data_IF_240166271600
#
_entry.id   IF_240166271600
#
_cell.length_a   1.000
_cell.length_b   1.000
_cell.length_c   1.000
_cell.angle_alpha   90.00
_cell.angle_beta   90.00
_cell.angle_gamma   90.00
#
_symmetry.space_group_name_H-M   'P 1'
#
loop_
_entity.id
_entity.type
_entity.pdbx_description
1 polymer ?
#
# COMPACT_ATOMS: atom_id res chain seq x y z
N UNK A 1 -18.28 6.26 25.13
CA UNK A 1 -17.98 6.07 23.69
C UNK A 1 -19.25 6.16 22.53
N UNK A 2 -19.80 6.51 21.67
CA UNK A 2 -20.68 6.86 20.47
C UNK A 2 -20.02 5.53 19.06
N UNK A 3 -20.78 4.74 19.74
CA UNK A 3 -20.63 3.83 18.16
C UNK A 3 -21.09 3.94 17.23
N UNK A 4 -19.71 3.53 16.16
CA UNK A 4 -20.13 4.11 14.70
C UNK A 4 -20.93 3.93 13.83
N UNK A 5 -21.76 4.73 13.35
CA UNK A 5 -22.91 4.98 12.70
C UNK A 5 -22.87 3.83 11.52
N UNK A 6 -24.28 2.76 11.32
CA UNK A 6 -24.09 1.96 10.30
C UNK A 6 -23.10 1.94 9.03
N UNK A 7 -23.64 3.15 8.29
CA UNK A 7 -22.45 3.48 7.37
C UNK A 7 -20.92 3.56 7.31
N UNK A 8 -20.86 4.08 8.43
CA UNK A 8 -19.54 3.90 8.68
C UNK A 8 -19.16 2.34 9.00
N UNK A 9 -19.49 1.60 9.61
CA UNK A 9 -18.98 0.40 9.64
C UNK A 9 -19.42 -0.55 7.92
N UNK A 10 -20.26 -0.25 7.54
CA UNK A 10 -20.22 -0.72 5.68
C UNK A 10 -18.63 -0.49 5.01
N UNK A 11 -18.22 1.25 4.65
CA UNK A 11 -17.28 2.03 4.40
C UNK A 11 -16.26 0.94 5.02
N UNK A 12 -15.77 0.66 6.41
CA UNK A 12 -14.70 -0.07 6.84
C UNK A 12 -14.58 -1.56 6.34
N UNK A 13 -15.63 -2.08 6.25
CA UNK A 13 -15.88 -3.39 5.66
C UNK A 13 -15.13 -3.40 3.90
N UNK A 14 -16.04 -2.82 3.61
CA UNK A 14 -15.99 -2.63 2.02
C UNK A 14 -13.57 -2.47 1.78
N UNK A 15 -13.12 -1.16 2.74
CA UNK A 15 -11.54 -0.90 2.48
C UNK A 15 -11.04 -2.24 3.46
N UNK A 16 -11.63 -3.04 4.36
CA UNK A 16 -10.59 -4.04 4.92
C UNK A 16 -10.45 -5.17 3.36
N UNK A 17 -12.06 -5.28 3.07
CA UNK A 17 -12.18 -6.49 1.87
C UNK A 17 -11.14 -6.01 0.77
N UNK A 18 -10.97 -4.88 0.56
CA UNK A 18 -10.24 -4.41 -0.76
C UNK A 18 -8.77 -4.63 -0.29
N UNK A 19 -8.59 -3.96 0.90
CA UNK A 19 -7.43 -4.76 1.49
C UNK A 19 -6.79 -5.72 1.77
N UNK A 20 -7.21 -6.57 1.58
CA UNK A 20 -7.65 -8.01 1.48
C UNK A 20 -7.02 -8.64 0.34
N UNK A 21 -8.02 -7.90 -0.33
CA UNK A 21 -7.80 -8.52 -2.20
C UNK A 21 -6.09 -7.71 -2.50
N UNK A 22 -6.29 -6.46 -1.97
CA UNK A 22 -4.71 -5.75 -2.33
C UNK A 22 -3.67 -6.46 -2.13
N UNK A 23 -3.46 -7.18 -0.77
CA UNK A 23 -2.44 -7.74 0.00
C UNK A 23 -2.69 -9.33 -0.59
N UNK A 24 -3.49 -9.82 -1.03
CA UNK A 24 -3.48 -11.13 -1.78
C UNK A 24 -2.79 -10.82 -3.28
N UNK A 25 -3.12 -9.95 -4.10
CA UNK A 25 -2.60 -9.40 -5.38
C UNK A 25 -0.79 -9.05 -4.68
N UNK A 26 -0.78 -8.70 -4.03
CA UNK A 26 0.82 -8.01 -3.77
C UNK A 26 1.75 -8.97 -3.62
N UNK A 27 1.53 -10.39 -2.66
CA UNK A 27 1.96 -11.17 -2.56
C UNK A 27 1.79 -12.42 -3.63
N UNK A 28 0.81 -12.57 -4.72
CA UNK A 28 0.78 -13.16 -5.87
C UNK A 28 2.15 -12.43 -6.66
N UNK A 29 1.84 -11.20 -6.92
CA UNK A 29 2.97 -10.71 -7.71
C UNK A 29 4.13 -10.71 -7.21
N UNK A 30 4.43 -10.47 -6.28
CA UNK A 30 5.74 -10.39 -5.56
C UNK A 30 6.56 -11.57 -5.10
N UNK A 31 6.01 -12.80 -5.47
CA UNK A 31 6.52 -14.07 -4.96
C UNK A 31 6.17 -14.88 -5.84
N UNK A 32 5.57 -15.06 -7.37
CA UNK A 32 5.78 -15.33 -8.74
C UNK A 32 7.15 -15.68 -8.36
N UNK A 33 7.50 -17.07 -9.41
CA UNK A 33 8.62 -17.60 -9.36
C UNK A 33 9.15 -17.05 -10.61
N UNK A 34 8.33 -16.46 -11.31
CA UNK A 34 8.79 -15.72 -12.79
C UNK A 34 8.38 -14.39 -12.49
N UNK A 35 8.93 -12.69 -13.28
CA UNK A 35 7.99 -12.00 -13.88
C UNK A 35 7.38 -12.24 -14.90
N UNK A 36 6.64 -11.19 -14.73
CA UNK A 36 5.47 -11.25 -16.62
C UNK A 36 6.96 -11.14 -17.55
N UNK A 37 6.10 -11.61 -18.61
CA UNK A 37 7.08 -11.35 -19.82
C UNK A 37 7.26 -10.13 -20.30
N UNK A 38 7.30 -9.80 -21.38
CA UNK A 38 8.27 -8.49 -22.05
C UNK A 38 7.45 -7.33 -21.37
N UNK A 39 8.05 -6.34 -20.83
CA UNK A 39 7.84 -5.11 -20.19
C UNK A 39 7.13 -4.47 -21.68
N UNK A 40 5.97 -3.42 -20.82
CA UNK A 40 5.16 -2.76 -21.68
C UNK A 40 6.01 -1.81 -22.00
N UNK A 41 6.64 -1.33 -20.89
CA UNK A 41 7.54 -0.01 -21.46
C UNK A 41 9.15 -0.03 -20.59
N UNK A 42 9.74 0.93 -20.77
CA UNK A 42 10.82 0.67 -19.63
C UNK A 42 10.72 0.97 -18.33
N UNK A 43 11.14 0.02 -17.42
CA UNK A 43 10.89 0.11 -15.99
C UNK A 43 9.15 0.20 -15.23
N UNK A 44 8.66 -0.79 -16.42
CA UNK A 44 7.01 -1.11 -16.05
C UNK A 44 7.11 -1.47 -14.90
N UNK A 45 8.02 -2.54 -14.52
CA UNK A 45 7.95 -3.23 -13.00
C UNK A 45 8.18 -2.32 -11.58
N UNK A 46 8.81 -1.45 -11.85
CA UNK A 46 9.03 0.22 -10.66
C UNK A 46 7.64 0.60 -10.42
N UNK A 47 6.93 0.75 -11.78
CA UNK A 47 5.60 1.38 -11.34
C UNK A 47 4.75 0.18 -10.45
N UNK A 48 4.64 -0.95 -10.66
CA UNK A 48 4.04 -2.13 -10.54
C UNK A 48 4.30 -2.25 -8.84
N UNK A 49 5.91 -2.05 -8.54
CA UNK A 49 6.18 -2.05 -7.13
C UNK A 49 6.03 -0.93 -6.22
N UNK A 50 5.79 0.28 -6.87
CA UNK A 50 4.96 1.05 -6.51
C UNK A 50 3.46 1.38 -6.34
N UNK A 51 3.00 0.73 -6.93
CA UNK A 51 1.13 0.59 -7.01
C UNK A 51 1.14 -0.82 -5.93
N UNK A 52 1.53 -2.05 -5.50
CA UNK A 52 1.96 -2.99 -4.98
C UNK A 52 2.02 -2.71 -3.69
N UNK A 53 2.92 -1.25 -3.04
CA UNK A 53 2.62 -1.02 -1.24
C UNK A 53 2.17 -0.09 -1.18
N UNK A 54 1.84 1.57 -2.11
CA UNK A 54 1.21 2.51 -2.37
C UNK A 54 -0.17 2.14 -2.04
N UNK A 55 -0.60 1.38 -2.55
CA UNK A 55 -2.51 0.58 -2.63
C UNK A 55 -3.04 0.10 -1.33
N UNK A 56 -2.34 -0.77 -0.70
CA UNK A 56 -2.72 -1.66 0.69
C UNK A 56 -2.01 -0.68 1.59
N UNK A 57 -1.31 0.05 1.60
CA UNK A 57 -0.80 1.57 2.96
C UNK A 57 -1.90 2.12 2.86
N UNK A 58 -2.50 2.41 1.70
CA UNK A 58 -3.30 4.11 1.30
C UNK A 58 -4.92 2.99 2.31
N UNK A 59 -5.48 2.02 1.64
CA UNK A 59 -6.41 1.18 2.21
C UNK A 59 -6.34 0.94 3.58
N UNK A 60 -5.62 0.29 4.44
CA UNK A 60 -5.16 0.18 5.80
C UNK A 60 -5.16 1.35 6.46
N UNK A 61 -4.62 2.55 5.98
CA UNK A 61 -4.88 4.24 6.82
C UNK A 61 -5.83 4.44 6.42
N UNK A 62 -6.98 4.22 4.77
CA UNK A 62 -8.35 4.83 4.73
C UNK A 62 -9.14 3.67 6.06
N UNK A 63 -8.77 2.48 6.31
CA UNK A 63 -9.46 1.74 7.07
C UNK A 63 -9.37 2.05 8.77
N UNK A 64 -8.95 3.25 8.85
CA UNK A 64 -8.46 3.55 10.56
C UNK A 64 -7.77 2.75 10.62
N UNK A 65 -6.95 1.44 10.45
CA UNK A 65 -5.80 0.75 11.06
C UNK A 65 -4.91 2.04 11.61
N UNK A 66 -4.04 1.36 12.30
CA UNK A 66 -2.67 1.76 13.30
C UNK A 66 -1.84 2.27 12.10
N UNK A 67 -1.55 3.34 12.09
CA UNK A 67 -0.49 4.01 10.77
C UNK A 67 0.96 3.24 11.31
N UNK A 68 1.20 3.77 12.39
CA UNK A 68 2.71 2.84 12.70
C UNK A 68 2.64 1.34 12.30
N UNK A 69 1.81 0.43 12.97
CA UNK A 69 1.73 -0.54 12.10
C UNK A 69 1.76 -1.12 10.57
N UNK A 70 0.90 -0.01 9.96
CA UNK A 70 0.79 -0.24 8.80
C UNK A 70 2.05 0.11 7.62
N UNK A 71 2.16 1.21 8.30
CA UNK A 71 3.55 1.74 7.42
C UNK A 71 5.18 1.21 7.83
N UNK A 72 4.87 0.44 9.36
CA UNK A 72 6.56 -0.40 9.59
C UNK A 72 6.01 -1.53 9.13
N UNK A 73 5.13 -2.27 8.85
CA UNK A 73 4.98 -3.32 7.97
C UNK A 73 5.53 -3.65 6.71
N UNK A 74 4.60 -2.36 6.18
CA UNK A 74 4.61 -2.35 4.45
C UNK A 74 6.13 -1.64 4.09
N UNK A 75 6.62 -1.36 4.81
CA UNK A 75 8.20 -0.99 4.89
C UNK A 75 9.18 -1.65 5.12
N UNK A 76 9.09 -3.03 6.06
CA UNK A 76 9.92 -4.33 6.43
C UNK A 76 9.66 -4.66 5.09
N UNK A 77 8.27 -5.09 4.57
CA UNK A 77 7.87 -6.07 3.76
C UNK A 77 8.43 -5.67 2.22
N UNK A 78 8.81 -4.34 2.38
CA UNK A 78 9.75 -4.10 0.91
C UNK A 78 10.99 -4.47 1.01
N UNK A 79 11.63 -4.22 1.92
CA UNK A 79 12.98 -4.93 2.05
C UNK A 79 13.21 -6.64 2.05
N UNK A 80 12.17 -7.15 2.85
CA UNK A 80 11.66 -8.45 3.15
C UNK A 80 11.68 -8.87 1.64
N UNK A 81 10.95 -8.70 0.84
CA UNK A 81 10.69 -8.99 -0.44
C UNK A 81 11.75 -8.85 -1.40
N UNK A 82 12.61 -8.16 -1.69
CA UNK A 82 13.67 -7.87 -2.40
C UNK A 82 14.80 -8.89 -1.81
N UNK A 83 14.81 -9.37 -0.77
CA UNK A 83 15.43 -10.70 -0.41
C UNK A 83 15.17 -11.91 -0.66
N UNK A 84 13.81 -12.07 -0.17
CA UNK A 84 13.36 -13.21 -0.59
C UNK A 84 13.53 -12.93 -2.25
N UNK A 85 13.33 -12.52 -3.58
CA UNK A 85 13.19 -12.48 -4.55
C UNK A 85 14.54 -13.00 -4.87
N UNK A 86 16.16 -11.94 -4.23
CA UNK A 86 17.36 -12.67 -4.68
C UNK A 86 17.65 -13.67 -4.23
N UNK A 87 17.45 -14.10 -2.53
CA UNK A 87 17.91 -15.57 -2.33
C UNK A 87 17.02 -16.90 -2.48
N UNK A 88 15.67 -16.49 -3.33
CA UNK A 88 15.03 -17.77 -2.94
C UNK A 88 14.61 -17.93 -4.39
N UNK A 89 14.27 -17.01 -5.05
CA UNK A 89 13.44 -16.96 -6.66
C UNK A 89 14.38 -16.79 -7.81
N UNK A 90 14.80 -18.19 -8.59
CA UNK A 90 15.91 -18.30 -9.22
C UNK A 90 15.75 -17.54 -10.91
N UNK A 91 14.45 -17.31 -10.63
CA UNK A 91 14.61 -16.45 -11.93
C UNK A 91 13.73 -15.19 -11.78
N UNK A 92 14.21 -14.58 -10.93
CA UNK A 92 14.15 -13.22 -10.33
C UNK A 92 14.88 -12.41 -9.94
N UNK A 93 15.41 -11.37 -10.59
CA UNK A 93 16.69 -10.74 -9.86
C UNK A 93 15.89 -9.87 -9.06
N UNK A 94 16.68 -9.60 -8.10
CA UNK A 94 16.50 -8.36 -7.24
C UNK A 94 17.59 -7.14 -7.62
N UNK A 95 16.68 -5.96 -7.74
CA UNK A 95 17.11 -4.80 -8.22
C UNK A 95 17.03 -3.80 -6.67
N UNK A 96 18.16 -3.02 -6.29
CA UNK A 96 17.88 -1.82 -5.22
C UNK A 96 16.77 -0.84 -5.16
N UNK A 97 16.43 -0.62 -6.60
CA UNK A 97 15.61 0.26 -7.01
C UNK A 97 13.91 0.05 -7.21
N UNK A 98 13.92 -1.35 -7.12
CA UNK A 98 12.84 -1.93 -6.47
C UNK A 98 12.12 -1.47 -5.20
N UNK A 99 13.34 -1.71 -4.25
CA UNK A 99 12.88 -1.35 -3.01
C UNK A 99 12.78 0.51 -2.50
N UNK A 100 13.52 1.31 -3.34
CA UNK A 100 12.98 2.63 -3.51
C UNK A 100 11.57 2.87 -3.92
N UNK A 101 11.45 2.46 -5.39
CA UNK A 101 10.27 2.07 -5.35
C UNK A 101 8.93 1.37 -4.78
N UNK A 102 9.09 1.12 -3.87
CA UNK A 102 7.95 0.52 -2.93
C UNK A 102 7.86 1.15 -1.50
N UNK A 103 9.10 1.61 -1.14
CA UNK A 103 9.33 2.54 -0.30
C UNK A 103 8.60 3.95 -0.51
N UNK A 104 8.77 4.89 -2.06
CA UNK A 104 8.09 5.55 -2.45
C UNK A 104 6.61 5.06 -2.58
N UNK A 105 5.82 4.22 -2.91
CA UNK A 105 4.39 4.29 -2.65
C UNK A 105 3.73 4.26 -1.34
N UNK A 106 4.78 3.87 -0.42
CA UNK A 106 4.47 3.71 1.29
C UNK A 106 4.34 5.19 1.78
N UNK A 107 5.27 5.99 1.21
CA UNK A 107 5.62 7.57 1.39
C UNK A 107 4.19 8.25 0.98
N UNK A 108 3.94 8.04 -0.22
CA UNK A 108 3.12 8.59 -1.78
C UNK A 108 1.79 8.17 -0.59
N UNK A 109 0.93 6.98 -0.22
CA UNK A 109 0.20 6.20 0.52
C UNK A 109 -0.07 7.55 1.89
N UNK A 110 1.00 7.67 2.43
CA UNK A 110 0.71 8.60 4.36
C UNK A 110 0.51 9.64 3.41
N UNK A 111 1.31 10.37 2.84
CA UNK A 111 1.14 11.38 1.76
C UNK A 111 -0.43 12.01 1.62
N UNK A 112 -1.25 11.24 0.88
CA UNK A 112 -2.37 11.11 0.34
C UNK A 112 -3.17 11.07 1.45
N UNK A 113 -3.04 10.07 2.49
CA UNK A 113 -3.81 10.33 3.90
C UNK A 113 -3.75 11.50 4.15
N UNK A 114 -2.49 11.72 4.68
CA UNK A 114 -2.30 12.57 5.97
C UNK A 114 -3.14 14.49 5.05
N UNK A 115 -3.01 14.44 3.78
CA UNK A 115 -3.96 15.59 2.55
C UNK A 115 -5.38 15.36 2.81
N UNK A 116 -6.02 14.24 2.82
CA UNK A 116 -7.59 13.72 2.81
C UNK A 116 -7.30 14.33 4.39
N UNK A 117 -7.03 14.20 5.50
CA UNK A 117 -7.56 14.47 6.81
C UNK A 117 -7.52 15.75 7.18
N UNK A 118 -6.28 16.22 6.74
CA UNK A 118 -6.22 18.15 6.89
C UNK A 118 -7.47 18.50 6.33
N UNK A 119 -7.31 18.32 4.72
CA UNK A 119 -8.32 18.78 4.11
C UNK A 119 -10.10 18.76 4.65
N UNK A 120 -10.22 17.27 5.74
CA UNK A 120 -11.35 17.49 6.02
C UNK A 120 -11.64 17.98 7.67
N UNK A 121 -10.54 18.14 8.15
CA UNK A 121 -9.96 19.15 9.43
C UNK A 121 -10.52 20.30 9.20
N UNK A 122 -9.98 21.05 8.32
CA UNK A 122 -10.38 22.14 7.38
C UNK A 122 -11.77 22.82 7.40
N UNK A 123 -12.37 21.83 6.47
CA UNK A 123 -13.65 21.95 6.12
C UNK A 123 -14.78 21.91 7.25
N UNK A 124 -14.43 21.32 8.35
CA UNK A 124 -14.94 21.29 9.86
C UNK A 124 -14.99 22.62 10.35
N UNK A 125 -13.92 23.09 10.40
CA UNK A 125 -13.74 24.70 10.82
C UNK A 125 -14.53 25.40 10.61
N UNK A 126 -14.87 25.57 9.26
CA UNK A 126 -15.52 26.41 8.43
C UNK A 126 -16.73 26.60 8.64
N UNK A 127 -17.74 25.27 8.66
CA UNK A 127 -19.19 25.14 8.72
C UNK A 127 -19.64 25.51 10.04
N UNK A 128 -18.74 25.94 11.00
CA UNK A 128 -18.99 25.70 12.77
C UNK A 128 -19.45 27.64 12.69
N UNK A 129 -19.24 28.25 11.89
CA UNK A 129 -19.40 29.72 12.13
C UNK A 129 -20.70 30.24 10.92
#
# INVERSE_FOLDING_TARGET
>A
MTAPTPVARGRRRILLGALVLAVLVQFVVLYAPRAPGVEPFPNADKVVHLLLFLVPTLLGLAAGLAPRAVVGLLAAHAVVSEVVQGALLPHRSSDPLDVLADLTGVALAVLLWWLVRRRRASGAALGRW
#
